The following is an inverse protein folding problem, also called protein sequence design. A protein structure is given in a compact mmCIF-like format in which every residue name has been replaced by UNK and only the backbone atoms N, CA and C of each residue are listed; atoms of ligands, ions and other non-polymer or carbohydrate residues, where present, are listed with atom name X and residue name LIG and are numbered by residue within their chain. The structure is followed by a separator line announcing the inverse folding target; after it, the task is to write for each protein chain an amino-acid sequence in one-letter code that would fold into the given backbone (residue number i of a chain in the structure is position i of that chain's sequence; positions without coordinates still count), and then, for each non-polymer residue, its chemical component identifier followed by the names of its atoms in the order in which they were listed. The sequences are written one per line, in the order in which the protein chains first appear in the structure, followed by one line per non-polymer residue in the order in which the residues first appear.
data_IF_615445689274
#
_entry.id   IF_615445689274
#
_cell.length_a   1.000
_cell.length_b   1.000
_cell.length_c   1.000
_cell.angle_alpha   90.00
_cell.angle_beta   90.00
_cell.angle_gamma   90.00
#
_symmetry.space_group_name_H-M   'P 1'
#
loop_
_entity.id
_entity.type
_entity.pdbx_description
1 polymer ?
#
# COMPACT_ATOMS: atom_id res chain seq x y z
N UNK A 1 27.03 -28.30 14.30
CA UNK A 1 26.24 -26.79 14.38
C UNK A 1 25.93 -26.84 15.71
N UNK A 2 26.91 -25.86 16.57
CA UNK A 2 26.49 -25.50 18.64
C UNK A 2 25.13 -24.87 18.72
N UNK A 3 24.13 -25.39 19.29
CA UNK A 3 23.14 -24.94 19.61
C UNK A 3 23.34 -24.00 21.38
N UNK A 4 23.76 -22.68 20.48
CA UNK A 4 23.79 -21.46 21.68
C UNK A 4 22.35 -21.38 22.41
N UNK A 5 22.06 -22.23 23.67
CA UNK A 5 21.30 -22.44 24.58
C UNK A 5 21.43 -21.01 25.44
N UNK A 6 20.57 -20.08 25.38
CA UNK A 6 20.50 -18.95 26.71
C UNK A 6 19.91 -19.09 27.75
N UNK A 7 20.40 -20.02 28.90
CA UNK A 7 19.76 -19.68 29.90
C UNK A 7 19.58 -17.96 30.17
N UNK A 8 18.28 -17.85 29.94
CA UNK A 8 17.89 -16.20 30.72
C UNK A 8 17.36 -16.15 32.23
N UNK A 9 18.22 -16.20 33.52
CA UNK A 9 17.40 -16.17 34.74
C UNK A 9 17.30 -15.15 35.41
N UNK A 10 16.18 -14.86 36.36
CA UNK A 10 16.04 -13.64 37.22
C UNK A 10 16.07 -12.46 36.05
N UNK A 11 16.90 -11.10 37.10
CA UNK A 11 16.26 -9.76 36.21
C UNK A 11 16.90 -9.52 34.85
N UNK A 12 18.08 -10.64 34.35
CA UNK A 12 18.11 -10.72 33.03
C UNK A 12 17.04 -11.11 31.88
N UNK A 13 15.72 -11.95 32.70
CA UNK A 13 14.82 -12.24 31.76
C UNK A 13 13.96 -11.05 31.47
N UNK A 14 13.76 -10.26 32.36
CA UNK A 14 12.94 -9.09 33.09
C UNK A 14 13.42 -7.92 32.02
N UNK A 15 14.73 -8.00 32.18
CA UNK A 15 15.37 -6.71 31.06
C UNK A 15 15.16 -7.37 29.35
N UNK A 16 15.50 -8.21 29.17
CA UNK A 16 15.12 -8.65 27.68
C UNK A 16 13.52 -8.92 27.54
N UNK A 17 12.41 -9.29 28.40
CA UNK A 17 11.24 -8.39 28.11
C UNK A 17 10.88 -7.41 28.00
N UNK A 18 11.33 -6.73 28.08
CA UNK A 18 11.22 -5.05 27.98
C UNK A 18 11.86 -4.48 26.80
N UNK A 19 13.20 -5.03 26.92
CA UNK A 19 13.34 -4.60 25.46
C UNK A 19 13.02 -5.49 24.30
N UNK A 20 12.06 -6.84 24.34
CA UNK A 20 11.55 -6.92 23.20
C UNK A 20 9.60 -6.14 22.92
N UNK A 21 9.33 -6.14 24.71
CA UNK A 21 7.82 -5.32 23.95
C UNK A 21 8.66 -3.80 23.75
N UNK A 22 9.72 -3.11 24.11
CA UNK A 22 9.98 -1.92 23.39
C UNK A 22 9.75 -2.02 21.66
N UNK A 23 11.07 -3.08 21.67
CA UNK A 23 11.06 -3.40 20.40
C UNK A 23 9.82 -3.47 19.42
N UNK A 24 8.55 -4.20 19.55
CA UNK A 24 7.19 -5.04 19.24
C UNK A 24 6.61 -3.19 19.20
N UNK A 25 6.67 -2.57 19.94
CA UNK A 25 5.73 -1.06 19.93
C UNK A 25 6.71 -0.09 19.38
N UNK A 26 7.49 -0.06 18.78
CA UNK A 26 8.23 0.87 17.91
C UNK A 26 7.90 0.27 16.80
N UNK A 27 7.41 -1.32 16.68
CA UNK A 27 6.96 -1.56 15.50
C UNK A 27 5.74 -1.47 14.62
N UNK A 28 5.04 -1.26 15.90
CA UNK A 28 3.40 -1.19 15.78
C UNK A 28 3.61 0.34 15.61
N UNK A 29 3.86 1.31 15.90
CA UNK A 29 3.95 2.66 15.82
C UNK A 29 3.80 3.11 14.59
N UNK A 30 4.69 2.56 13.72
CA UNK A 30 4.46 3.28 11.66
C UNK A 30 3.07 2.66 11.56
N UNK A 31 2.66 1.47 12.13
CA UNK A 31 1.06 1.21 11.66
C UNK A 31 0.04 2.89 11.31
N UNK A 32 0.23 3.71 11.98
CA UNK A 32 -0.12 5.35 11.52
C UNK A 32 -0.86 4.97 10.51
N UNK A 33 -2.00 5.44 10.21
CA UNK A 33 -2.83 6.00 8.71
C UNK A 33 -1.71 6.92 8.45
N UNK A 34 -1.61 6.58 6.87
CA UNK A 34 -0.79 7.98 6.30
C UNK A 34 -1.40 8.26 5.25
N UNK A 35 -3.42 8.23 5.31
CA UNK A 35 -3.88 8.95 4.56
C UNK A 35 -3.96 10.55 4.80
N UNK A 36 -3.02 10.84 5.93
CA UNK A 36 -2.93 12.61 6.34
C UNK A 36 -1.32 12.97 5.34
N UNK A 37 -0.83 11.96 4.95
CA UNK A 37 0.20 12.43 4.44
C UNK A 37 -0.02 12.67 2.11
N UNK A 38 -0.36 14.04 2.49
CA UNK A 38 -0.63 14.52 1.04
C UNK A 38 0.41 14.54 -0.23
N UNK A 39 1.70 14.29 0.18
CA UNK A 39 2.69 13.71 -1.17
C UNK A 39 2.43 12.50 -1.12
N UNK A 40 2.04 11.66 -0.46
CA UNK A 40 2.08 10.12 -0.61
C UNK A 40 0.82 9.86 -0.99
N UNK A 41 -0.03 10.58 -0.66
CA UNK A 41 -1.81 10.20 -1.40
C UNK A 41 -2.07 10.29 -2.47
N UNK A 42 -1.21 11.72 -3.15
CA UNK A 42 -0.63 12.02 -4.46
C UNK A 42 -0.40 10.66 -4.95
N UNK A 43 0.71 10.54 -4.80
CA UNK A 43 1.60 9.86 -5.96
C UNK A 43 0.47 8.48 -5.53
N UNK A 44 0.22 7.82 -5.01
CA UNK A 44 -0.68 6.70 -4.73
C UNK A 44 -1.84 6.71 -6.12
N UNK A 45 -2.50 7.73 -5.46
CA UNK A 45 -3.47 8.48 -6.36
C UNK A 45 -3.93 7.98 -8.23
N UNK A 46 -1.76 9.07 -8.38
CA UNK A 46 -1.60 8.49 -9.73
C UNK A 46 -1.52 7.42 -10.07
N UNK A 47 -0.50 6.27 -9.60
CA UNK A 47 -0.53 4.85 -9.56
C UNK A 47 -1.76 4.04 -9.48
N UNK A 48 -2.56 4.44 -9.00
CA UNK A 48 -3.85 3.66 -9.09
C UNK A 48 -4.54 4.11 -10.46
N UNK A 49 -4.46 5.38 -10.80
CA UNK A 49 -5.22 6.11 -11.91
C UNK A 49 -4.95 5.13 -13.35
N UNK A 50 -3.09 5.05 -13.37
CA UNK A 50 -2.85 5.15 -14.53
C UNK A 50 -2.66 3.56 -14.57
N UNK A 51 -3.13 2.88 -13.61
CA UNK A 51 -3.32 1.14 -13.55
C UNK A 51 -4.83 1.06 -14.15
N UNK A 52 -5.51 1.69 -13.44
CA UNK A 52 -6.78 1.28 -13.68
C UNK A 52 -8.20 2.02 -14.64
N UNK A 53 -6.96 3.09 -15.53
CA UNK A 53 -7.75 3.98 -16.49
C UNK A 53 -7.31 3.14 -17.74
N UNK A 54 -6.10 2.36 -18.07
CA UNK A 54 -6.13 1.57 -19.64
C UNK A 54 -7.64 0.53 -19.63
N UNK A 55 -7.75 -0.07 -18.56
CA UNK A 55 -9.13 -1.06 -18.42
C UNK A 55 -10.08 -0.24 -18.92
N UNK A 56 -10.09 1.07 -18.56
CA UNK A 56 -11.20 1.97 -18.78
C UNK A 56 -11.40 2.47 -20.48
N UNK A 57 -10.15 2.89 -20.66
CA UNK A 57 -10.16 3.08 -22.23
C UNK A 57 -10.45 1.77 -23.35
N UNK A 58 -9.92 0.45 -22.89
CA UNK A 58 -10.29 -0.44 -23.57
C UNK A 58 -11.69 -1.27 -23.68
N UNK A 59 -12.36 -0.83 -22.80
CA UNK A 59 -13.83 -0.78 -22.60
C UNK A 59 -14.76 0.19 -23.41
N UNK A 60 -14.27 1.45 -23.71
CA UNK A 60 -14.70 2.36 -24.08
C UNK A 60 -14.27 1.85 -25.98
N UNK A 61 -13.33 2.05 -25.75
CA UNK A 61 -12.82 1.44 -27.37
C UNK A 61 -13.54 0.23 -27.85
N UNK A 62 -13.23 -0.71 -27.08
CA UNK A 62 -14.46 -2.24 -27.76
C UNK A 62 -15.86 -2.21 -27.53
N UNK A 63 -16.36 -1.06 -27.19
CA UNK A 63 -17.84 -0.75 -27.33
C UNK A 63 -18.02 0.11 -28.12
N UNK A 64 -16.72 1.23 -28.46
CA UNK A 64 -17.26 2.10 -29.69
C UNK A 64 -16.73 1.15 -31.19
N UNK A 65 -15.83 0.29 -31.41
CA UNK A 65 -15.73 -1.00 -32.31
C UNK A 65 -17.11 -1.60 -32.40
N UNK A 66 -17.87 -1.86 -31.88
CA UNK A 66 -19.16 -2.36 -31.79
C UNK A 66 -20.30 -1.80 -32.49
N UNK A 67 -20.04 -0.47 -32.90
CA UNK A 67 -20.88 0.47 -33.08
C UNK A 67 -22.07 0.87 -32.50
N UNK A 68 -22.58 0.28 -31.15
CA UNK A 68 -23.58 0.08 -30.31
C UNK A 68 -23.73 1.50 -29.61
N UNK A 69 -24.19 2.68 -30.09
CA UNK A 69 -24.42 3.69 -29.26
C UNK A 69 -25.14 3.78 -27.48
N UNK A 70 -25.44 2.68 -27.39
CA UNK A 70 -26.13 2.52 -25.86
C UNK A 70 -24.76 1.40 -25.33
N UNK A 71 -24.46 0.87 -25.46
CA UNK A 71 -22.98 0.32 -25.05
C UNK A 71 -21.73 1.18 -24.92
N UNK A 72 -21.92 2.02 -25.55
CA UNK A 72 -20.80 3.36 -25.73
C UNK A 72 -21.38 4.38 -24.88
N UNK A 73 -22.35 4.39 -24.78
CA UNK A 73 -22.85 5.35 -23.66
C UNK A 73 -22.78 4.64 -22.34
N UNK A 74 -23.32 3.62 -22.04
CA UNK A 74 -23.26 2.94 -20.54
C UNK A 74 -21.31 2.38 -20.44
N UNK A 75 -20.35 2.47 -21.38
CA UNK A 75 -19.13 2.13 -21.24
C UNK A 75 -18.46 3.73 -20.76
N UNK A 76 -19.05 4.69 -21.68
CA UNK A 76 -18.19 6.28 -21.31
C UNK A 76 -18.90 6.61 -20.14
N UNK A 77 -20.40 6.32 -19.36
CA UNK A 77 -20.81 6.10 -18.08
C UNK A 77 -19.88 5.42 -16.70
N UNK A 78 -19.98 4.39 -17.25
CA UNK A 78 -18.94 3.16 -16.57
C UNK A 78 -17.42 3.85 -16.12
N UNK A 79 -17.10 4.44 -17.34
CA UNK A 79 -15.61 5.25 -17.32
C UNK A 79 -15.30 6.29 -16.53
N UNK A 80 -16.57 7.55 -16.43
CA UNK A 80 -16.92 8.30 -15.93
C UNK A 80 -16.93 8.35 -14.20
N UNK A 81 -17.81 7.54 -14.12
CA UNK A 81 -18.12 7.16 -12.69
C UNK A 81 -17.31 6.47 -12.07
N UNK A 82 -16.48 5.53 -12.57
CA UNK A 82 -15.72 4.60 -11.79
C UNK A 82 -14.53 5.95 -10.99
N UNK A 83 -14.73 5.88 -9.52
CA UNK A 83 -14.37 6.47 -8.35
C UNK A 83 -12.89 5.05 -8.03
N UNK A 84 -11.85 5.61 -7.80
CA UNK A 84 -10.88 5.38 -7.05
C UNK A 84 -11.50 5.42 -5.30
N UNK A 85 -11.72 4.86 -4.42
CA UNK A 85 -11.93 5.03 -3.21
C UNK A 85 -11.06 4.35 -2.00
N UNK A 86 -9.82 5.19 -1.61
CA UNK A 86 -9.17 4.52 -0.85
C UNK A 86 -9.80 4.98 0.61
N UNK A 87 -9.66 3.40 1.37
CA UNK A 87 -9.77 3.03 2.29
C UNK A 87 -9.12 3.44 3.65
N UNK A 88 -7.74 3.25 3.24
CA UNK A 88 -6.78 3.15 3.77
C UNK A 88 -5.33 2.76 3.24
N UNK A 89 -4.64 3.61 4.05
CA UNK A 89 -2.99 3.74 3.77
C UNK A 89 -1.94 3.50 5.04
N UNK A 90 -1.47 2.40 4.69
CA UNK A 90 -0.44 1.96 6.02
C UNK A 90 0.86 1.90 5.60
N UNK A 91 1.83 2.50 5.91
CA UNK A 91 3.26 2.14 5.46
C UNK A 91 3.68 1.25 6.64
N UNK A 92 5.20 0.67 6.48
CA UNK A 92 6.18 -0.08 7.30
C UNK A 92 7.34 0.40 7.03
N UNK A 93 7.66 1.06 7.72
CA UNK A 93 9.03 0.96 7.61
C UNK A 93 10.18 -0.09 8.13
N UNK A 94 11.32 0.31 7.97
CA UNK A 94 12.36 -1.12 8.04
C UNK A 94 12.66 -0.30 8.94
N UNK A 95 13.25 -1.73 9.76
CA UNK A 95 13.53 -1.57 11.51
C UNK A 95 15.17 -1.15 11.85
N UNK A 96 15.67 -1.49 10.37
CA UNK A 96 17.39 -1.15 10.82
C UNK A 96 17.62 -0.16 9.87
N UNK A 97 16.85 0.68 9.21
CA UNK A 97 17.49 1.54 8.31
C UNK A 97 17.46 3.06 8.95
N UNK A 98 18.76 3.66 9.37
CA UNK A 98 18.91 4.78 9.84
C UNK A 98 19.36 5.67 9.02
N UNK A 99 19.23 5.61 7.31
CA UNK A 99 19.24 6.26 5.92
C UNK A 99 18.67 7.48 6.08
N UNK A 100 18.67 8.75 4.98
CA UNK A 100 17.98 9.29 5.30
C UNK A 100 16.93 9.27 3.92
N UNK A 101 17.54 8.33 2.89
CA UNK A 101 16.15 7.73 2.28
C UNK A 101 16.03 6.60 2.34
N UNK A 102 14.47 5.84 3.03
CA UNK A 102 14.28 4.60 3.56
C UNK A 102 13.23 4.18 2.25
N UNK A 103 13.47 3.05 2.43
CA UNK A 103 12.52 2.70 1.20
C UNK A 103 11.30 1.60 2.36
N UNK A 104 9.81 1.89 2.05
CA UNK A 104 8.81 1.75 3.13
C UNK A 104 7.80 1.19 2.15
N UNK A 105 7.54 -0.10 2.79
CA UNK A 105 6.27 -0.75 1.94
C UNK A 105 4.94 0.08 2.31
N UNK A 106 4.30 0.37 1.85
CA UNK A 106 2.97 0.90 1.73
C UNK A 106 1.96 -0.12 1.43
N UNK A 107 0.95 -0.63 2.06
CA UNK A 107 -0.36 -1.28 2.35
C UNK A 107 -1.50 -0.14 1.78
N UNK A 108 -2.53 -0.50 0.50
CA UNK A 108 -3.19 0.75 0.35
C UNK A 108 -4.70 0.01 0.02
N UNK A 109 -5.54 -0.07 1.01
CA UNK A 109 -7.06 -0.68 0.86
C UNK A 109 -7.68 0.76 0.22
N UNK A 110 -8.31 0.04 -1.01
CA UNK A 110 -9.03 0.63 -1.71
C UNK A 110 -10.59 0.07 -2.51
N UNK A 111 -11.37 0.46 -2.86
CA UNK A 111 -12.27 0.32 -4.43
C UNK A 111 -12.59 0.87 -5.03
N UNK A 112 -12.62 0.09 -6.29
CA UNK A 112 -13.31 0.69 -7.33
C UNK A 112 -14.82 0.72 -7.51
N UNK A 113 -15.69 1.41 -7.48
CA UNK A 113 -17.22 1.71 -7.62
C UNK A 113 -17.41 1.50 -9.31
N UNK A 114 -18.38 0.17 -9.46
CA UNK A 114 -18.94 0.68 -10.92
C UNK A 114 -20.14 0.92 -10.85
N UNK A 115 -20.22 1.11 -11.93
CA UNK A 115 -21.65 1.66 -12.34
C UNK A 115 -22.73 1.15 -11.27
N UNK A 116 -22.63 -0.09 -10.50
CA UNK A 116 -23.72 -0.51 -9.95
C UNK A 116 -23.80 -0.12 -8.57
N UNK A 117 -22.34 1.17 -7.83
CA UNK A 117 -22.11 0.84 -6.34
C UNK A 117 -21.35 0.30 -5.57
N UNK A 118 -21.43 -1.09 -6.14
CA UNK A 118 -20.85 -2.16 -5.39
C UNK A 118 -19.14 -2.42 -5.89
N UNK A 119 -18.93 -1.51 -4.90
CA UNK A 119 -17.61 -1.40 -5.30
C UNK A 119 -16.37 -2.44 -4.41
N UNK A 120 -15.78 -3.54 -4.83
CA UNK A 120 -15.07 -4.99 -4.36
C UNK A 120 -13.78 -4.19 -3.62
N UNK A 121 -13.76 -4.25 -2.39
CA UNK A 121 -12.27 -3.59 -1.95
C UNK A 121 -11.41 -4.90 -2.31
N UNK A 122 -9.88 -4.08 -2.60
CA UNK A 122 -8.85 -4.25 -3.36
C UNK A 122 -7.95 -3.91 -2.12
N UNK A 123 -6.77 -4.93 -1.54
CA UNK A 123 -5.37 -4.49 -1.14
C UNK A 123 -4.47 -4.72 -2.06
N UNK A 124 -3.51 -3.29 -2.53
CA UNK A 124 -2.21 -3.53 -3.27
C UNK A 124 -1.13 -2.93 -1.88
N UNK A 125 0.15 -3.44 -2.17
CA UNK A 125 1.37 -3.19 -1.27
C UNK A 125 2.12 -2.91 -2.40
N UNK A 126 2.26 -1.62 -2.13
CA UNK A 126 3.59 -0.37 -3.21
C UNK A 126 4.67 -0.28 -2.56
N UNK A 127 5.90 -0.54 -2.58
CA UNK A 127 7.18 -0.22 -2.79
C UNK A 127 7.17 1.62 -2.84
N UNK A 128 7.48 2.13 -1.52
CA UNK A 128 8.06 3.75 -1.95
C UNK A 128 9.63 3.89 -1.34
N UNK A 129 9.77 4.73 -1.93
CA UNK A 129 11.41 5.76 -1.37
C UNK A 129 10.72 6.71 -0.74
N UNK A 130 11.12 6.85 0.52
CA UNK A 130 10.78 8.58 0.67
C UNK A 130 12.23 9.12 1.19
N UNK A 131 12.62 10.24 0.10
CA UNK A 131 14.25 10.81 -0.01
C UNK A 131 13.34 12.59 0.54
N UNK A 132 14.84 13.14 0.16
CA UNK A 132 14.63 14.45 0.25
C UNK A 132 13.93 15.21 -0.41
N UNK A 133 13.56 14.51 -1.63
CA UNK A 133 12.45 15.09 -2.84
C UNK A 133 11.28 14.63 -3.05
N UNK A 134 10.81 13.89 -2.02
CA UNK A 134 9.80 13.60 -1.52
C UNK A 134 9.69 11.82 -1.68
N UNK A 135 8.41 11.57 -1.78
CA UNK A 135 7.72 9.79 -2.09
C UNK A 135 8.27 9.78 -3.61
N UNK A 136 8.67 8.50 -3.88
CA UNK A 136 8.74 7.90 -5.30
C UNK A 136 8.89 6.46 -5.16
N UNK A 137 7.52 6.19 -5.95
CA UNK A 137 7.29 4.97 -6.36
C UNK A 137 8.59 4.03 -6.98
N UNK A 138 8.57 2.44 -6.55
CA UNK A 138 9.23 2.16 -6.86
C UNK A 138 8.58 0.75 -7.53
N UNK A 139 7.82 0.24 -7.34
CA UNK A 139 7.61 -1.43 -7.53
C UNK A 139 6.26 -1.62 -6.66
N UNK A 140 5.40 -2.63 -6.94
CA UNK A 140 4.19 -3.56 -6.66
C UNK A 140 5.16 -4.22 -6.05
N UNK A 141 4.51 -4.91 -4.11
CA UNK A 141 5.42 -5.75 -3.45
C UNK A 141 4.08 -6.52 -2.73
N UNK A 142 4.77 -7.62 -2.22
CA UNK A 142 3.94 -8.58 -1.93
C UNK A 142 3.58 -8.53 -0.12
N UNK A 143 2.61 -8.89 0.57
CA UNK A 143 2.47 -9.33 1.79
C UNK A 143 3.59 -9.49 2.56
N UNK A 144 4.15 -10.18 2.25
CA UNK A 144 5.14 -10.78 3.18
C UNK A 144 6.38 -9.78 3.37
N UNK A 145 6.50 -8.87 2.19
CA UNK A 145 7.74 -7.98 2.18
C UNK A 145 6.97 -6.53 3.37
N UNK A 146 5.64 -6.39 3.39
CA UNK A 146 5.08 -5.64 4.53
C UNK A 146 5.16 -6.05 5.59
N UNK A 147 5.38 -7.35 5.89
CA UNK A 147 5.24 -7.57 7.92
C UNK A 147 6.85 -8.01 7.93
N UNK A 148 7.81 -8.53 6.90
CA UNK A 148 8.88 -8.71 7.29
C UNK A 148 9.85 -7.97 6.00
N UNK A 149 9.57 -6.35 6.86
CA UNK A 149 10.47 -5.15 6.38
C UNK A 149 11.85 -4.93 7.29
N UNK A 150 12.48 -5.80 7.16
CA UNK A 150 13.81 -5.69 8.13
C UNK A 150 15.18 -4.71 7.73
N UNK A 151 14.91 -4.76 6.18
CA UNK A 151 16.07 -3.69 5.56
C UNK A 151 15.17 -2.82 4.59
#
# INVERSE_FOLDING_TARGET
MSEVKFELKGWQAVVAVVVLIGIVAVRIMPLSDMKRDKELMKDINKQLLSEYAPHVSEKVQSAYDTGDEDKLSKAVDSATSTKVNIHSVKASYPIFNFSTSKEVVVKVEFSLDDSSGKGKKKIIYYLFRNGILGWTFQHETTVASYYLNFM
#
